data_IF_099841346408
#
_entry.id   IF_099841346408
#
_cell.length_a   1.000
_cell.length_b   1.000
_cell.length_c   1.000
_cell.angle_alpha   90.00
_cell.angle_beta   90.00
_cell.angle_gamma   90.00
#
_symmetry.space_group_name_H-M   'P 1'
#
loop_
_entity.id
_entity.type
_entity.pdbx_description
1 polymer ?
#
# COMPACT_ATOMS: atom_id res chain seq x y z
N UNK A 1 -16.67 -8.47 35.84
CA UNK A 1 -15.73 -9.63 35.93
C UNK A 1 -15.25 -10.28 34.81
N UNK A 2 -14.88 -9.31 33.75
CA UNK A 2 -13.86 -10.24 32.20
C UNK A 2 -12.82 -11.39 32.48
N UNK A 3 -13.52 -12.64 32.48
CA UNK A 3 -12.92 -13.44 32.95
C UNK A 3 -12.18 -14.37 31.41
N UNK A 4 -10.57 -14.24 31.53
CA UNK A 4 -9.22 -14.29 30.80
C UNK A 4 -9.45 -15.56 30.20
N UNK A 5 -11.06 -15.81 29.46
CA UNK A 5 -10.83 -16.71 28.45
C UNK A 5 -9.84 -16.77 27.19
N UNK A 6 -9.32 -17.64 26.55
CA UNK A 6 -9.18 -17.86 25.21
C UNK A 6 -10.26 -18.68 24.44
N UNK A 7 -11.02 -17.88 23.61
CA UNK A 7 -11.85 -18.20 22.30
C UNK A 7 -11.51 -18.52 21.35
N UNK A 8 -11.55 -20.19 21.69
CA UNK A 8 -11.28 -21.13 20.57
C UNK A 8 -12.39 -21.22 19.27
N UNK A 9 -12.10 -20.78 18.58
CA UNK A 9 -13.83 -20.85 17.15
C UNK A 9 -12.94 -21.45 15.89
N UNK A 10 -13.13 -22.51 15.32
CA UNK A 10 -12.95 -22.99 13.86
C UNK A 10 -12.52 -21.97 12.96
N UNK A 11 -12.71 -20.71 12.95
CA UNK A 11 -12.14 -19.85 12.11
C UNK A 11 -11.01 -19.18 12.03
N UNK A 12 -10.82 -19.02 13.80
CA UNK A 12 -9.91 -17.49 15.06
C UNK A 12 -9.65 -18.32 16.17
N UNK A 13 -8.19 -17.74 16.64
CA UNK A 13 -8.06 -18.31 17.87
C UNK A 13 -7.84 -17.14 18.80
N UNK A 14 -8.56 -16.65 19.48
CA UNK A 14 -8.50 -15.28 20.23
C UNK A 14 -7.81 -15.66 21.34
N UNK A 15 -6.93 -14.31 21.55
CA UNK A 15 -6.41 -14.55 23.01
C UNK A 15 -6.12 -13.59 23.30
N UNK A 16 -6.92 -13.11 24.68
CA UNK A 16 -7.03 -11.57 25.68
C UNK A 16 -4.99 -11.75 26.15
N UNK A 17 -4.71 -10.25 25.92
CA UNK A 17 -3.58 -10.03 26.35
C UNK A 17 -3.52 -8.48 26.85
N UNK A 18 -2.41 -8.03 27.68
CA UNK A 18 -2.71 -7.22 28.30
C UNK A 18 -1.40 -6.26 28.18
N UNK A 19 -0.72 -5.03 28.05
CA UNK A 19 0.24 -4.21 28.05
C UNK A 19 0.25 -3.41 28.58
N UNK A 20 1.49 -2.67 29.22
CA UNK A 20 1.54 -1.66 30.03
C UNK A 20 2.60 -2.04 31.13
N UNK A 21 2.42 -0.56 31.66
CA UNK A 21 3.76 -0.41 32.56
C UNK A 21 2.88 -0.20 33.99
N UNK A 22 3.39 -1.24 35.05
CA UNK A 22 2.72 -1.14 36.43
C UNK A 22 3.70 -0.73 37.22
N UNK A 23 3.74 0.19 38.05
CA UNK A 23 5.25 0.28 39.04
C UNK A 23 4.77 -0.38 40.32
N UNK A 24 5.34 -0.17 41.22
CA UNK A 24 5.26 -0.40 42.79
C UNK A 24 4.45 0.12 43.33
N UNK A 25 4.05 1.90 43.18
CA UNK A 25 3.38 2.56 43.85
C UNK A 25 1.73 2.60 43.23
N UNK A 26 1.63 1.74 42.15
CA UNK A 26 0.32 1.57 41.22
C UNK A 26 -0.39 0.12 41.80
N UNK A 27 0.15 -0.68 42.46
CA UNK A 27 -0.01 -1.79 42.92
C UNK A 27 -1.35 -1.77 44.18
N UNK A 28 -1.05 -1.01 44.74
CA UNK A 28 -2.52 -0.77 45.93
C UNK A 28 -3.78 0.06 45.36
N UNK A 29 -3.33 0.56 43.86
CA UNK A 29 -4.79 1.06 43.19
C UNK A 29 -5.05 0.69 42.00
N UNK A 30 -6.38 1.28 41.71
CA UNK A 30 -7.01 0.70 40.19
C UNK A 30 -6.43 0.98 39.43
N UNK A 31 -6.08 -0.77 38.25
CA UNK A 31 -5.40 0.09 37.30
C UNK A 31 -6.19 0.58 36.22
N UNK A 32 -5.08 1.63 35.76
CA UNK A 32 -5.69 3.28 34.77
C UNK A 32 -5.34 2.49 33.72
N UNK A 33 -6.52 2.34 32.81
CA UNK A 33 -6.42 1.77 31.52
C UNK A 33 -5.36 3.03 30.36
N UNK A 34 -5.51 4.10 31.16
CA UNK A 34 -4.65 4.86 29.98
C UNK A 34 -2.80 4.08 29.95
N UNK A 35 -2.35 3.49 31.10
CA UNK A 35 -1.30 3.07 31.14
C UNK A 35 -1.20 1.47 31.40
N UNK A 36 -1.89 0.83 31.13
CA UNK A 36 -2.09 -0.55 30.75
C UNK A 36 -3.93 -1.26 29.77
N UNK A 37 -3.08 -1.22 28.68
CA UNK A 37 -3.94 -1.78 27.54
C UNK A 37 -4.38 -3.32 27.42
N UNK A 38 -5.70 -3.31 27.72
CA UNK A 38 -6.17 -4.66 27.03
C UNK A 38 -6.91 -4.80 25.72
N UNK A 39 -6.50 -6.19 25.10
CA UNK A 39 -6.30 -6.51 23.85
C UNK A 39 -6.82 -7.62 23.27
N UNK A 40 -6.66 -8.02 22.27
CA UNK A 40 -6.82 -9.72 21.97
C UNK A 40 -5.60 -9.74 20.28
N UNK A 41 -5.48 -10.48 20.68
CA UNK A 41 -4.51 -11.02 19.48
C UNK A 41 -5.39 -12.40 18.73
N UNK A 42 -5.61 -12.50 17.15
CA UNK A 42 -6.59 -13.06 16.53
C UNK A 42 -5.52 -13.99 15.83
N UNK A 43 -5.75 -15.06 15.61
CA UNK A 43 -4.81 -16.06 14.42
C UNK A 43 -5.57 -17.06 14.14
N UNK A 44 -5.04 -17.97 12.64
CA UNK A 44 -5.74 -18.26 12.60
C UNK A 44 -6.28 -19.62 13.06
N UNK A 45 -7.40 -19.94 12.42
CA UNK A 45 -8.30 -21.44 13.21
C UNK A 45 -8.54 -22.60 12.12
N UNK A 46 -8.03 -23.89 12.82
CA UNK A 46 -8.20 -25.08 11.90
C UNK A 46 -8.29 -25.03 10.99
N UNK A 47 -9.41 -24.44 10.59
CA UNK A 47 -10.79 -24.81 9.27
C UNK A 47 -9.93 -23.78 8.57
N UNK A 48 -10.34 -22.67 9.13
CA UNK A 48 -9.30 -21.31 7.64
C UNK A 48 -7.66 -21.63 7.66
N UNK A 49 -6.74 -22.64 8.43
CA UNK A 49 -6.05 -23.21 7.73
C UNK A 49 -5.98 -24.05 6.27
N UNK A 50 -7.15 -24.97 6.76
CA UNK A 50 -7.68 -26.26 5.99
C UNK A 50 -7.85 -25.62 4.58
N UNK A 51 -9.02 -24.08 4.83
CA UNK A 51 -9.54 -23.99 3.74
C UNK A 51 -8.30 -22.85 2.78
N UNK A 52 -7.32 -22.61 3.33
CA UNK A 52 -6.22 -21.94 3.10
C UNK A 52 -5.25 -22.30 2.08
N UNK A 53 -4.98 -24.27 2.65
CA UNK A 53 -4.25 -25.33 1.60
C UNK A 53 -4.85 -25.63 0.59
N UNK A 54 -6.29 -25.31 0.23
CA UNK A 54 -7.11 -25.41 -0.71
C UNK A 54 -7.06 -24.88 -1.32
N UNK A 55 -6.43 -23.23 -1.60
CA UNK A 55 -6.35 -22.15 -2.07
C UNK A 55 -5.05 -21.94 -2.61
N UNK A 56 -5.43 -22.07 -3.80
CA UNK A 56 -4.20 -21.87 -4.98
C UNK A 56 -3.55 -20.67 -5.57
N UNK A 57 -2.92 -20.38 -5.30
CA UNK A 57 -1.90 -19.06 -5.71
C UNK A 57 -1.85 -19.18 -7.61
N UNK A 58 -2.92 -19.10 -8.19
CA UNK A 58 -2.32 -18.87 -9.75
C UNK A 58 -1.66 -17.40 -10.55
N UNK A 59 -0.20 -17.92 -9.74
CA UNK A 59 0.92 -16.76 -10.60
C UNK A 59 0.74 -17.41 -12.14
N UNK A 60 0.12 -16.06 -12.99
CA UNK A 60 0.27 -16.55 -14.41
C UNK A 60 2.22 -16.00 -14.45
N UNK A 61 2.66 -16.61 -14.92
CA UNK A 61 3.95 -17.02 -15.58
C UNK A 61 4.11 -16.68 -16.43
N UNK A 62 3.98 -15.37 -17.57
CA UNK A 62 4.12 -15.24 -18.88
C UNK A 62 5.32 -15.21 -18.61
N UNK A 63 5.92 -15.60 -20.19
CA UNK A 63 7.28 -15.79 -20.50
C UNK A 63 8.13 -14.36 -19.80
N UNK A 64 9.47 -14.36 -19.72
CA UNK A 64 9.87 -13.71 -18.60
C UNK A 64 9.67 -12.17 -19.62
N UNK A 65 9.02 -10.81 -18.98
CA UNK A 65 8.67 -10.08 -19.60
C UNK A 65 10.20 -9.30 -19.89
N UNK A 66 10.62 -9.05 -21.05
CA UNK A 66 12.06 -8.47 -21.24
C UNK A 66 12.46 -7.54 -21.28
N UNK A 67 10.93 -6.27 -21.27
CA UNK A 67 10.57 -5.09 -21.07
C UNK A 67 10.44 -4.51 -20.07
N UNK A 68 10.45 -3.37 -19.95
CA UNK A 68 10.27 -2.53 -18.62
C UNK A 68 8.74 -2.92 -18.00
N UNK A 69 9.09 -3.32 -16.49
CA UNK A 69 7.69 -3.53 -15.63
C UNK A 69 7.75 -2.30 -14.25
N UNK A 70 6.42 -1.29 -14.13
CA UNK A 70 6.25 -1.07 -13.67
C UNK A 70 5.46 -1.18 -12.48
N UNK A 71 6.25 -1.69 -11.24
CA UNK A 71 5.44 -2.62 -10.08
C UNK A 71 4.40 -1.71 -9.13
N UNK A 72 4.99 -0.41 -9.14
CA UNK A 72 4.32 0.75 -8.19
C UNK A 72 5.20 1.93 -8.19
N UNK A 73 4.29 3.33 -7.82
CA UNK A 73 4.47 4.29 -7.42
C UNK A 73 4.35 5.10 -5.61
N UNK A 74 5.71 5.25 -5.54
CA UNK A 74 5.28 5.96 -4.10
C UNK A 74 5.90 7.14 -3.75
N UNK A 75 5.40 8.16 -2.88
CA UNK A 75 5.91 9.19 -2.62
C UNK A 75 7.16 8.83 -1.53
N UNK A 76 8.20 9.22 -1.91
CA UNK A 76 9.38 9.09 -0.69
C UNK A 76 9.46 10.34 0.13
N UNK A 77 9.28 10.20 1.42
CA UNK A 77 9.71 11.49 2.54
C UNK A 77 10.57 10.92 2.80
N UNK A 78 11.77 11.61 3.45
CA UNK A 78 12.64 11.14 3.91
C UNK A 78 12.89 12.27 5.36
N UNK A 79 12.09 11.51 6.13
CA UNK A 79 12.57 12.32 7.52
C UNK A 79 13.92 12.92 8.20
N UNK A 80 13.67 13.68 9.13
CA UNK A 80 14.81 13.91 9.59
C UNK A 80 15.97 13.26 10.18
N UNK A 81 15.25 12.34 11.10
CA UNK A 81 15.20 11.29 11.84
C UNK A 81 15.73 9.84 10.92
N UNK A 82 16.03 9.77 9.45
CA UNK A 82 16.29 9.18 8.51
C UNK A 82 15.28 7.64 8.44
N UNK A 83 13.71 8.50 9.04
CA UNK A 83 12.91 7.66 8.78
C UNK A 83 12.23 7.63 7.02
N UNK A 84 11.66 6.79 6.66
CA UNK A 84 10.86 7.00 5.41
C UNK A 84 9.79 6.16 5.11
N UNK A 85 8.75 7.25 5.50
CA UNK A 85 7.42 7.30 5.05
C UNK A 85 6.45 6.88 3.89
N UNK A 86 5.98 6.49 3.70
CA UNK A 86 5.13 6.79 2.34
C UNK A 86 3.95 7.38 2.56
N UNK A 87 3.92 8.39 1.47
CA UNK A 87 2.91 9.09 1.63
C UNK A 87 2.14 9.65 0.65
N UNK A 88 1.27 10.32 0.30
CA UNK A 88 0.24 10.41 -1.18
C UNK A 88 1.63 10.81 -1.90
N UNK A 89 1.59 10.95 -3.14
CA UNK A 89 2.39 12.00 -3.92
C UNK A 89 1.85 13.18 -4.31
N UNK A 90 2.46 13.97 -3.97
CA UNK A 90 1.96 15.57 -4.07
C UNK A 90 3.19 16.22 -5.52
N UNK A 91 2.25 17.18 -6.36
CA UNK A 91 3.33 18.27 -6.99
C UNK A 91 4.19 18.72 -6.27
N UNK A 92 5.13 19.00 -7.07
CA UNK A 92 6.83 19.39 -6.24
C UNK A 92 7.33 18.55 -5.37
N UNK A 93 6.98 17.22 -5.12
CA UNK A 93 8.04 16.21 -4.00
C UNK A 93 8.37 15.16 -5.08
N UNK A 94 9.38 14.77 -4.24
CA UNK A 94 9.69 13.43 -5.01
C UNK A 94 9.01 12.59 -4.77
N UNK A 95 9.10 11.41 -6.01
CA UNK A 95 8.23 10.35 -6.01
C UNK A 95 9.60 9.24 -6.75
N UNK A 96 9.63 7.94 -5.66
CA UNK A 96 9.59 6.89 -6.57
C UNK A 96 8.67 6.03 -7.37
N UNK A 97 9.30 5.54 -8.38
CA UNK A 97 8.81 4.62 -9.12
C UNK A 97 9.75 3.26 -8.68
N UNK A 98 9.07 1.72 -8.43
CA UNK A 98 9.60 0.45 -8.48
C UNK A 98 9.45 0.27 -9.54
N UNK A 99 9.97 -1.01 -9.91
CA UNK A 99 10.01 -2.06 -11.35
C UNK A 99 11.04 -2.96 -11.86
N UNK A 100 11.09 -3.14 -12.90
CA UNK A 100 12.30 -3.97 -13.31
C UNK A 100 12.55 -3.63 -14.64
N UNK A 101 13.76 -3.27 -15.40
CA UNK A 101 14.40 -2.64 -16.11
C UNK A 101 13.44 -1.42 -16.33
N UNK A 102 13.52 -0.31 -15.58
CA UNK A 102 12.68 0.40 -15.55
C UNK A 102 13.92 1.40 -16.45
N UNK A 103 14.95 1.35 -16.24
CA UNK A 103 16.08 2.57 -16.09
C UNK A 103 15.73 3.15 -17.76
N UNK A 104 15.80 4.76 -17.37
CA UNK A 104 15.65 5.56 -19.09
C UNK A 104 16.98 5.87 -19.23
N UNK A 105 17.15 5.21 -20.87
CA UNK A 105 18.18 5.16 -21.57
C UNK A 105 18.22 4.81 -22.95
N UNK A 106 18.67 5.77 -23.51
CA UNK A 106 17.97 6.11 -25.42
C UNK A 106 18.29 7.62 -25.91
N UNK A 107 18.52 7.43 -27.20
CA UNK A 107 18.53 8.92 -27.84
C UNK A 107 17.02 9.27 -28.15
N UNK A 108 16.11 8.99 -28.24
CA UNK A 108 14.78 8.76 -28.53
C UNK A 108 14.32 9.76 -27.95
N UNK A 109 13.63 10.88 -28.81
CA UNK A 109 12.83 11.67 -27.54
C UNK A 109 11.80 11.17 -26.85
N UNK A 110 10.81 10.30 -27.10
CA UNK A 110 10.43 9.74 -26.25
C UNK A 110 10.74 8.91 -24.99
N UNK A 111 11.45 9.12 -24.84
CA UNK A 111 12.35 8.22 -23.52
C UNK A 111 11.90 9.05 -22.35
N UNK A 112 11.05 8.52 -21.38
CA UNK A 112 10.72 9.29 -20.18
C UNK A 112 9.89 8.69 -19.34
N UNK A 113 9.19 9.44 -18.51
CA UNK A 113 7.75 9.18 -17.92
C UNK A 113 6.68 10.00 -18.29
N UNK A 114 6.08 9.45 -18.71
CA UNK A 114 4.70 9.77 -18.92
C UNK A 114 3.51 10.26 -17.88
N UNK A 115 2.74 10.95 -17.47
CA UNK A 115 1.76 11.10 -16.82
C UNK A 115 -0.23 11.20 -17.63
N UNK A 116 -0.62 10.74 -17.50
CA UNK A 116 -2.15 11.48 -18.37
C UNK A 116 -3.50 11.31 -17.31
N UNK A 117 -3.85 12.46 -17.39
CA UNK A 117 -4.61 12.26 -16.33
C UNK A 117 -6.10 11.38 -16.72
N UNK A 118 -6.84 10.98 -16.33
CA UNK A 118 -7.85 9.27 -15.98
C UNK A 118 -8.98 10.54 -16.52
N UNK A 119 -9.38 11.66 -15.93
CA UNK A 119 -10.20 12.83 -15.88
C UNK A 119 -10.41 13.32 -17.22
N UNK A 120 -9.12 13.32 -17.46
CA UNK A 120 -8.77 14.52 -18.85
C UNK A 120 -7.72 13.57 -19.68
N UNK A 121 -8.02 12.93 -20.66
CA UNK A 121 -7.21 12.13 -21.37
C UNK A 121 -6.04 13.28 -21.98
N UNK A 122 -6.35 14.12 -22.39
CA UNK A 122 -5.75 15.46 -23.51
C UNK A 122 -5.14 15.87 -22.49
N UNK A 123 -4.71 16.35 -20.96
CA UNK A 123 -3.76 16.84 -19.96
C UNK A 123 -2.47 15.61 -19.83
N UNK A 124 -1.91 15.78 -20.45
CA UNK A 124 -0.44 14.67 -20.61
C UNK A 124 0.50 15.82 -19.87
N UNK A 125 1.33 14.97 -19.15
CA UNK A 125 2.64 15.57 -18.63
C UNK A 125 4.26 15.05 -18.56
N UNK A 126 4.77 14.81 -19.49
CA UNK A 126 6.20 14.10 -20.08
C UNK A 126 7.19 14.94 -19.16
N UNK A 127 8.07 13.68 -18.55
CA UNK A 127 9.01 13.73 -17.47
C UNK A 127 10.65 13.70 -18.27
N UNK A 128 11.48 13.99 -18.70
CA UNK A 128 12.28 13.62 -19.78
C UNK A 128 13.34 12.78 -18.48
N UNK A 129 14.53 12.17 -19.29
CA UNK A 129 16.01 11.35 -18.87
C UNK A 129 16.50 13.00 -17.71
N UNK A 130 16.69 13.92 -18.11
CA UNK A 130 17.59 14.95 -17.22
C UNK A 130 16.89 15.58 -16.10
N UNK A 131 15.63 15.19 -15.98
CA UNK A 131 14.70 15.57 -14.83
C UNK A 131 14.94 14.38 -13.46
N UNK A 132 15.06 13.09 -14.00
CA UNK A 132 15.38 12.09 -12.96
C UNK A 132 16.80 11.92 -12.19
N UNK A 133 16.41 12.22 -10.42
CA UNK A 133 17.67 12.09 -9.83
C UNK A 133 18.07 10.59 -9.78
N UNK A 134 17.39 9.84 -9.88
CA UNK A 134 17.89 8.23 -9.34
C UNK A 134 17.36 7.70 -10.78
N UNK A 135 18.37 7.49 -11.00
CA UNK A 135 18.04 6.42 -12.89
C UNK A 135 18.33 4.88 -12.70
N UNK A 136 18.12 4.07 -12.11
CA UNK A 136 18.43 2.94 -11.62
C UNK A 136 17.51 1.70 -13.01
N UNK A 137 17.83 0.44 -12.65
CA UNK A 137 17.37 -0.46 -13.54
C UNK A 137 15.47 -1.14 -12.25
N UNK A 138 15.94 -0.79 -11.49
CA UNK A 138 15.17 -1.09 -10.26
C UNK A 138 14.19 -0.07 -9.92
N UNK A 139 14.63 1.13 -9.86
CA UNK A 139 14.00 2.28 -9.84
C UNK A 139 14.49 3.43 -10.13
N UNK A 140 13.22 4.40 -10.37
CA UNK A 140 13.67 5.86 -10.73
C UNK A 140 13.35 6.81 -9.32
N UNK A 141 13.80 7.73 -9.17
CA UNK A 141 13.32 8.90 -8.41
C UNK A 141 14.16 9.80 -8.91
N UNK A 142 12.35 10.75 -9.01
CA UNK A 142 12.49 12.53 -9.63
C UNK A 142 11.42 13.20 -8.98
N UNK A 143 10.91 14.96 -9.22
CA UNK A 143 10.15 15.83 -8.39
C UNK A 143 9.25 15.14 -9.39
N UNK A 144 7.53 15.31 -8.80
CA UNK A 144 6.59 15.00 -9.32
C UNK A 144 6.52 16.54 -9.93
N UNK A 145 6.35 16.85 -11.50
CA UNK A 145 5.97 18.08 -12.23
C UNK A 145 4.70 18.30 -11.20
N UNK A 146 4.54 20.02 -11.66
CA UNK A 146 3.52 20.74 -11.53
C UNK A 146 2.28 20.41 -11.63
N UNK A 147 2.31 20.01 -13.12
CA UNK A 147 1.52 20.00 -14.08
C UNK A 147 1.03 18.64 -13.12
N UNK A 148 1.05 17.89 -12.93
CA UNK A 148 0.23 16.32 -12.47
C UNK A 148 -0.28 16.79 -10.88
N UNK A 149 -1.54 17.57 -10.74
CA UNK A 149 -2.75 17.58 -10.56
C UNK A 149 -3.20 16.46 -9.29
N UNK A 150 -4.37 16.45 -8.38
CA UNK A 150 -4.70 16.07 -7.79
C UNK A 150 -5.77 15.06 -8.44
N UNK A 151 -5.85 13.79 -8.18
CA UNK A 151 -6.67 12.63 -9.13
C UNK A 151 -5.77 11.95 -9.11
N UNK A 152 -6.64 10.62 -10.72
CA UNK A 152 -5.67 9.77 -10.98
C UNK A 152 -5.04 9.64 -11.96
N UNK A 153 -4.18 8.97 -12.03
CA UNK A 153 -3.05 9.63 -13.21
C UNK A 153 -2.41 8.09 -14.18
N UNK A 154 -3.05 7.82 -15.15
CA UNK A 154 -1.94 6.74 -15.75
C UNK A 154 -0.98 6.83 -16.40
N UNK A 155 0.38 6.31 -15.41
CA UNK A 155 1.98 6.34 -15.23
C UNK A 155 2.56 5.49 -16.65
N UNK A 156 3.16 6.27 -17.75
CA UNK A 156 3.45 5.33 -18.71
C UNK A 156 5.15 5.26 -18.91
N UNK A 157 6.33 4.35 -18.52
CA UNK A 157 7.44 4.83 -18.61
C UNK A 157 7.86 4.17 -20.48
N UNK A 158 8.61 4.80 -20.79
CA UNK A 158 8.84 4.58 -22.46
C UNK A 158 10.84 4.72 -22.19
N UNK A 159 11.28 3.51 -22.59
CA UNK A 159 12.84 3.83 -22.50
C UNK A 159 13.33 2.80 -23.59
N UNK A 160 14.77 2.75 -24.06
CA UNK A 160 15.25 2.08 -24.73
C UNK A 160 16.82 0.95 -24.06
N UNK A 161 16.15 0.83 -22.70
CA UNK A 161 16.82 0.12 -21.99
C UNK A 161 16.67 -0.94 -22.39
N UNK A 162 17.88 -1.93 -22.81
CA UNK A 162 17.68 -3.57 -22.88
C UNK A 162 18.16 -4.48 -22.14
N UNK A 163 17.88 -5.81 -21.55
CA UNK A 163 18.42 -6.90 -21.28
C UNK A 163 19.73 -6.89 -20.88
N UNK A 164 20.41 -6.93 -20.03
CA UNK A 164 22.33 -7.22 -19.64
C UNK A 164 23.16 -5.59 -20.75
N UNK A 165 22.48 -4.57 -19.89
CA UNK A 165 22.91 -3.06 -19.70
C UNK A 165 23.27 -2.78 -21.59
N UNK A 166 22.88 -2.98 -22.62
CA UNK A 166 22.80 -2.95 -23.84
C UNK A 166 21.16 -1.94 -24.59
N UNK A 167 21.12 -1.00 -25.29
CA UNK A 167 20.28 -0.28 -25.81
C UNK A 167 19.54 -0.57 -26.63
N UNK A 168 18.27 -1.14 -26.51
CA UNK A 168 17.34 -1.69 -27.87
C UNK A 168 16.73 -0.52 -28.70
N UNK A 169 17.24 -0.87 -30.39
CA UNK A 169 16.45 0.22 -31.26
C UNK A 169 15.18 0.82 -31.29
N UNK A 170 14.34 0.09 -30.99
CA UNK A 170 12.85 0.44 -30.72
C UNK A 170 12.25 1.10 -29.15
N UNK A 171 12.09 1.86 -29.12
CA UNK A 171 12.04 2.20 -27.59
C UNK A 171 10.64 0.88 -26.86
N UNK A 172 10.81 0.57 -25.78
CA UNK A 172 9.86 0.07 -25.67
C UNK A 172 9.06 0.83 -24.40
N UNK A 173 7.69 0.14 -23.97
CA UNK A 173 6.96 1.36 -23.17
C UNK A 173 5.84 0.32 -22.45
N UNK A 174 5.88 0.90 -21.18
CA UNK A 174 4.71 -0.16 -20.72
C UNK A 174 4.14 1.29 -19.59
N UNK A 175 3.09 0.75 -19.71
CA UNK A 175 2.05 1.39 -18.96
C UNK A 175 1.12 0.96 -17.34
N UNK A 176 1.19 1.48 -16.32
CA UNK A 176 0.62 0.76 -15.46
C UNK A 176 -0.88 0.35 -15.72
N UNK A 177 -1.36 -1.41 -15.06
CA UNK A 177 -2.47 -1.52 -14.81
C UNK A 177 -2.97 -0.83 -14.34
N UNK A 178 -3.22 -0.25 -13.05
CA UNK A 178 -3.85 0.34 -12.14
C UNK A 178 -3.79 1.91 -12.22
N UNK A 179 -4.24 2.65 -12.39
CA UNK A 179 -4.18 4.06 -11.81
C UNK A 179 -3.53 4.87 -10.88
N UNK A 180 -2.64 5.70 -10.56
CA UNK A 180 -1.73 5.89 -9.85
C UNK A 180 -2.36 7.43 -8.79
N UNK A 181 -2.79 7.46 -8.09
CA UNK A 181 -3.54 8.85 -7.36
C UNK A 181 -2.68 9.24 -6.91
N UNK A 182 -2.82 10.63 -7.08
CA UNK A 182 -1.87 11.78 -6.64
C UNK A 182 -2.57 12.47 -5.70
N UNK A 183 -2.12 12.89 -4.74
CA UNK A 183 -2.82 13.90 -3.40
C UNK A 183 -4.10 13.02 -2.78
N UNK A 184 -5.10 13.71 -2.65
CA UNK A 184 -6.36 12.96 -2.23
C UNK A 184 -7.06 11.97 -2.80
N UNK A 185 -6.91 11.61 -4.20
CA UNK A 185 -6.88 10.44 -4.55
C UNK A 185 -5.91 9.60 -4.49
N UNK A 186 -4.74 9.30 -3.50
CA UNK A 186 -4.06 8.42 -3.30
C UNK A 186 -4.78 7.47 -2.38
N UNK A 187 -4.93 5.73 -2.67
CA UNK A 187 -5.17 5.22 -1.18
C UNK A 187 -3.70 4.55 -0.67
N UNK A 188 -3.79 4.80 -0.05
CA UNK A 188 -2.29 3.78 0.88
C UNK A 188 -2.57 2.29 0.20
N UNK A 189 -1.37 1.83 -0.17
CA UNK A 189 -1.45 0.32 -0.96
C UNK A 189 -2.26 -0.34 0.34
N UNK A 190 -2.95 -1.46 0.37
CA UNK A 190 -2.85 -1.86 2.19
C UNK A 190 -2.44 -2.53 1.84
N UNK A 191 -1.87 -2.41 3.03
CA UNK A 191 -0.41 -3.60 3.59
C UNK A 191 -1.33 -4.14 4.51
N UNK A 192 -1.73 -5.22 3.96
CA UNK A 192 -2.76 -6.11 4.41
C UNK A 192 -2.98 -6.67 5.80
N UNK A 193 -3.29 -5.26 6.24
CA UNK A 193 -3.69 -5.10 7.70
C UNK A 193 -5.39 -4.68 8.14
N UNK A 194 -6.21 -5.33 7.91
CA UNK A 194 -7.62 -5.29 8.53
C UNK A 194 -7.89 -4.87 9.19
N UNK A 195 -8.57 -3.62 9.42
CA UNK A 195 -9.19 -2.41 10.32
C UNK A 195 -10.60 -1.75 9.69
N UNK A 196 -11.57 -2.54 9.39
CA UNK A 196 -12.95 -2.49 9.15
C UNK A 196 -13.61 -1.54 10.06
N UNK A 197 -13.55 -0.19 9.64
CA UNK A 197 -13.90 1.44 9.84
C UNK A 197 -15.74 1.07 10.36
N UNK A 198 -15.91 0.48 10.86
CA UNK A 198 -17.61 0.16 10.18
C UNK A 198 -18.53 1.42 11.50
N UNK A 199 -18.75 2.59 10.36
CA UNK A 199 -19.14 4.16 10.91
C UNK A 199 -20.60 3.43 11.20
N UNK A 200 -20.67 4.25 12.48
CA UNK A 200 -22.09 4.22 13.08
C UNK A 200 -23.55 4.65 12.66
N UNK A 201 -24.50 4.52 13.03
CA UNK A 201 -25.60 4.99 12.48
C UNK A 201 -26.96 4.41 13.35
N UNK A 202 -27.37 5.27 14.24
CA UNK A 202 -28.47 5.33 15.44
C UNK A 202 -29.72 4.71 15.35
N UNK A 203 -30.31 4.16 16.13
CA UNK A 203 -31.75 4.09 16.35
C UNK A 203 -31.58 2.81 17.18
N UNK A 204 -32.66 3.51 18.82
CA UNK A 204 -33.71 3.69 19.60
C UNK A 204 -34.39 2.17 19.67
N UNK A 205 -34.47 2.89 21.43
CA UNK A 205 -35.19 1.95 22.11
C UNK A 205 -36.41 1.01 22.03
N UNK A 206 -36.45 -0.09 23.05
CA UNK A 206 -37.84 -0.87 22.87
C UNK A 206 -37.59 -2.25 22.30
N UNK A 207 -38.45 -3.55 23.05
CA UNK A 207 -38.89 -3.38 24.75
C UNK A 207 -38.81 -5.09 25.00
N UNK A 208 -39.31 -5.11 26.60
CA UNK A 208 -39.18 -6.99 26.71
C UNK A 208 -39.88 -8.01 26.01
N UNK A 209 -39.47 -9.32 25.85
CA UNK A 209 -40.16 -9.90 26.25
C UNK A 209 -38.86 -11.35 26.58
N UNK A 210 -39.36 -12.12 27.63
CA UNK A 210 -39.29 -13.92 27.82
C UNK A 210 -39.49 -14.56 27.21
N UNK A 211 -39.15 -15.76 27.08
CA UNK A 211 -39.98 -17.33 26.92
C UNK A 211 -39.32 -17.85 27.24
N UNK A 212 -39.61 -19.03 28.46
CA UNK A 212 -38.57 -20.08 29.05
C UNK A 212 -38.16 -21.21 28.45
N UNK A 213 -37.91 -22.29 28.79
CA UNK A 213 -37.33 -23.62 28.48
C UNK A 213 -38.82 -24.47 27.97
N UNK A 214 -38.67 -24.92 27.08
CA UNK A 214 -39.31 -26.22 26.58
C UNK A 214 -38.59 -27.20 25.96
#
# INVERSE_FOLDING_TARGET
MASSYIVSTPTALMRPCASGTVLKNDLSQAIDRKKVKVYATLSMGPLLRTEMEGCRVELFTQPAVVGPLLNGAVAQTRAADGTVSTRAPQAGKNIRLTGRNIKLAGADASVGVTFTSVETPSKKVFVPLEDVTVNEPKQLIFVLPAGVTDGLWRVKICTQYGSGGHNVVKPRVYELDEPMGVGSAYQVPDSGSGSGSGNGGSGEDGDQNEYPLG
#
